data_IF_649306120832
#
_entry.id   IF_649306120832
#
_cell.length_a   1.000
_cell.length_b   1.000
_cell.length_c   1.000
_cell.angle_alpha   90.00
_cell.angle_beta   90.00
_cell.angle_gamma   90.00
#
_symmetry.space_group_name_H-M   'P 1'
#
loop_
_entity.id
_entity.type
_entity.pdbx_description
1 polymer ?
#
# COMPACT_ATOMS: atom_id res chain seq x y z
N UNK A 1 -50.70 8.02 15.41
CA UNK A 1 -48.96 8.58 14.98
C UNK A 1 -48.54 7.60 14.16
N UNK A 2 -47.98 8.63 12.76
CA UNK A 2 -47.69 8.05 11.95
C UNK A 2 -45.86 7.77 11.86
N UNK A 3 -45.47 6.21 11.51
CA UNK A 3 -44.06 5.91 11.90
C UNK A 3 -43.31 6.38 11.33
N UNK A 4 -42.75 7.84 11.85
CA UNK A 4 -41.23 8.36 10.90
C UNK A 4 -40.93 6.96 10.06
N UNK A 5 -40.42 7.25 8.74
CA UNK A 5 -39.96 5.44 7.89
C UNK A 5 -38.40 6.19 7.93
N UNK A 6 -37.37 5.36 9.24
CA UNK A 6 -36.31 5.86 9.38
C UNK A 6 -35.85 5.01 8.30
N UNK A 7 -35.98 4.28 6.98
CA UNK A 7 -35.31 3.70 6.23
C UNK A 7 -35.40 4.73 5.62
N UNK A 8 -36.20 5.37 4.57
CA UNK A 8 -36.23 6.24 3.37
C UNK A 8 -35.05 7.52 3.91
N UNK A 9 -35.00 8.02 5.39
CA UNK A 9 -34.37 9.17 5.58
C UNK A 9 -32.47 8.63 5.83
N UNK A 10 -32.36 7.33 5.75
CA UNK A 10 -31.19 7.17 5.80
C UNK A 10 -30.85 7.00 4.40
N UNK A 11 -31.69 6.14 3.61
CA UNK A 11 -31.56 5.69 2.38
C UNK A 11 -31.01 7.21 1.53
N UNK A 12 -31.83 8.71 2.17
CA UNK A 12 -31.62 9.84 1.68
C UNK A 12 -30.15 10.20 1.95
N UNK A 13 -30.26 9.92 3.22
CA UNK A 13 -28.74 10.47 3.41
C UNK A 13 -27.21 10.01 3.09
N UNK A 14 -27.44 8.34 2.66
CA UNK A 14 -26.23 7.68 2.52
C UNK A 14 -26.36 8.18 0.69
N UNK A 15 -27.01 8.14 0.40
CA UNK A 15 -27.78 9.04 -1.32
C UNK A 15 -26.81 10.30 -1.34
N UNK A 16 -26.55 11.28 -0.02
CA UNK A 16 -26.41 12.35 -0.29
C UNK A 16 -24.79 12.80 0.35
N UNK A 17 -24.01 11.64 1.14
CA UNK A 17 -23.22 11.24 1.89
C UNK A 17 -22.05 10.64 0.29
N UNK A 18 -21.02 11.53 0.32
CA UNK A 18 -19.72 11.53 -0.52
C UNK A 18 -18.69 11.26 0.54
N UNK A 19 -18.79 10.85 1.43
CA UNK A 19 -17.80 10.04 2.20
C UNK A 19 -17.92 8.88 2.04
N UNK A 20 -16.63 7.85 1.70
CA UNK A 20 -16.11 6.69 1.93
C UNK A 20 -16.42 6.60 3.86
N UNK A 21 -17.89 5.85 3.95
CA UNK A 21 -17.77 4.93 5.19
C UNK A 21 -16.50 4.29 5.59
N UNK A 22 -16.06 4.88 6.88
CA UNK A 22 -15.01 4.48 7.79
C UNK A 22 -15.06 3.07 8.34
N UNK A 23 -13.80 2.27 8.45
CA UNK A 23 -14.03 1.35 9.27
C UNK A 23 -15.23 1.05 10.19
N UNK A 24 -15.81 0.21 9.70
CA UNK A 24 -17.12 -0.21 11.05
C UNK A 24 -16.89 -1.19 12.00
N UNK A 25 -17.58 -0.83 12.76
CA UNK A 25 -17.27 -1.36 14.55
C UNK A 25 -16.79 -2.95 14.01
N UNK A 26 -16.27 -3.20 14.89
CA UNK A 26 -15.67 -4.46 15.40
C UNK A 26 -15.54 -5.16 16.21
N UNK A 27 -16.12 -6.48 16.31
CA UNK A 27 -15.83 -7.70 17.42
C UNK A 27 -14.97 -7.06 18.17
N UNK A 28 -14.79 -6.78 19.59
CA UNK A 28 -13.43 -6.76 20.60
C UNK A 28 -12.64 -8.34 20.11
N UNK A 29 -13.47 -9.64 20.32
CA UNK A 29 -12.80 -10.84 20.22
C UNK A 29 -13.05 -11.16 18.46
N UNK A 30 -12.22 -11.33 18.17
CA UNK A 30 -12.05 -11.67 16.67
C UNK A 30 -12.86 -12.88 16.05
N UNK A 31 -12.12 -14.01 16.99
CA UNK A 31 -13.25 -15.22 16.94
C UNK A 31 -14.87 -15.20 17.45
N UNK A 32 -15.02 -14.45 18.58
CA UNK A 32 -16.56 -14.42 19.12
C UNK A 32 -17.35 -13.03 18.63
N UNK A 33 -18.26 -13.45 17.61
CA UNK A 33 -19.22 -12.94 16.73
C UNK A 33 -20.16 -12.05 17.87
N UNK A 34 -20.27 -12.08 18.76
CA UNK A 34 -21.28 -11.97 20.20
C UNK A 34 -20.65 -11.21 20.47
N UNK A 35 -19.28 -11.01 20.85
CA UNK A 35 -18.43 -9.78 21.90
C UNK A 35 -18.47 -8.56 21.42
N UNK A 36 -18.73 -7.73 22.21
CA UNK A 36 -18.81 -6.00 22.24
C UNK A 36 -18.09 -5.35 21.27
N UNK A 37 -18.34 -4.24 20.62
CA UNK A 37 -18.00 -3.86 19.48
C UNK A 37 -16.95 -2.73 19.58
N UNK A 38 -16.00 -2.17 19.10
CA UNK A 38 -15.17 -1.42 19.33
C UNK A 38 -16.15 0.21 19.48
N UNK A 39 -15.44 1.20 20.22
CA UNK A 39 -16.74 2.66 20.14
C UNK A 39 -15.71 3.62 19.64
N UNK A 40 -14.66 3.23 19.53
CA UNK A 40 -13.86 4.78 18.79
C UNK A 40 -13.19 4.06 17.69
N UNK A 41 -12.36 4.96 16.97
CA UNK A 41 -11.08 4.68 15.97
C UNK A 41 -9.79 4.02 16.39
N UNK A 42 -8.92 4.12 17.70
CA UNK A 42 -8.18 3.89 18.53
C UNK A 42 -8.66 2.33 18.54
N UNK A 43 -9.37 2.28 19.49
CA UNK A 43 -10.14 0.53 19.50
C UNK A 43 -9.97 0.08 18.17
N UNK A 44 -10.14 0.52 17.09
CA UNK A 44 -10.91 -0.45 15.57
C UNK A 44 -9.09 -0.33 15.21
N UNK A 45 -8.22 0.28 15.20
CA UNK A 45 -7.28 0.25 14.86
C UNK A 45 -6.16 -0.72 15.84
N UNK A 46 -6.26 -0.71 16.73
CA UNK A 46 -5.36 -1.84 17.94
C UNK A 46 -6.15 -3.11 17.64
N UNK A 47 -7.45 -3.30 17.40
CA UNK A 47 -8.00 -4.80 16.89
C UNK A 47 -7.58 -5.20 15.74
N UNK A 48 -7.61 -4.16 14.84
CA UNK A 48 -6.72 -4.84 13.56
C UNK A 48 -5.19 -5.15 13.61
N UNK A 49 -4.64 -4.03 14.43
CA UNK A 49 -3.23 -4.43 14.50
C UNK A 49 -2.67 -6.11 14.76
N UNK A 50 -3.58 -5.92 16.58
CA UNK A 50 -3.52 -7.16 17.07
C UNK A 50 -3.65 -8.36 16.12
N UNK A 51 -4.82 -8.21 15.53
CA UNK A 51 -5.23 -9.46 14.59
C UNK A 51 -4.33 -9.87 13.82
N UNK A 52 -3.78 -8.63 12.94
CA UNK A 52 -2.84 -8.84 11.89
C UNK A 52 -1.49 -9.38 12.23
N UNK A 53 -1.05 -9.06 13.70
CA UNK A 53 0.17 -9.00 13.89
C UNK A 53 0.19 -10.79 14.70
N UNK A 54 -0.60 -11.09 15.20
CA UNK A 54 -0.98 -12.39 15.38
C UNK A 54 -1.14 -13.44 14.32
N UNK A 55 -1.09 -13.22 13.15
CA UNK A 55 -1.12 -13.66 11.81
C UNK A 55 0.67 -14.08 11.11
N UNK A 56 0.97 -12.90 11.64
CA UNK A 56 1.97 -12.93 11.23
C UNK A 56 3.25 -14.45 11.29
N UNK A 57 3.77 -14.81 10.54
CA UNK A 57 4.74 -15.87 10.13
C UNK A 57 6.16 -15.58 11.26
N UNK A 58 6.28 -16.63 12.01
CA UNK A 58 6.91 -16.20 13.18
C UNK A 58 8.29 -17.41 12.39
N UNK A 59 9.57 -16.88 11.53
CA UNK A 59 10.72 -17.24 10.98
C UNK A 59 11.12 -18.16 11.41
N UNK A 60 11.52 -19.11 11.55
CA UNK A 60 12.13 -20.28 12.23
C UNK A 60 13.76 -19.46 12.16
N UNK A 61 14.08 -19.71 13.58
CA UNK A 61 15.41 -19.31 13.55
C UNK A 61 16.29 -20.97 13.37
N UNK A 62 17.18 -20.40 11.91
CA UNK A 62 17.90 -21.43 10.98
C UNK A 62 18.12 -20.96 9.65
N UNK A 63 18.82 -21.98 9.40
CA UNK A 63 19.99 -22.07 7.78
C UNK A 63 18.49 -21.87 6.83
N UNK A 64 18.08 -20.41 6.17
CA UNK A 64 17.26 -20.12 5.13
C UNK A 64 17.92 -21.15 4.18
N UNK A 65 16.91 -22.09 3.36
CA UNK A 65 17.54 -23.18 2.36
C UNK A 65 18.26 -22.05 0.96
N UNK A 66 19.24 -22.07 0.64
CA UNK A 66 19.53 -21.47 -0.55
C UNK A 66 18.88 -21.25 -1.46
N UNK A 67 17.94 -20.58 -2.25
CA UNK A 67 17.40 -20.65 -3.87
C UNK A 67 18.35 -21.06 -4.98
N UNK A 68 17.84 -22.59 -5.48
CA UNK A 68 18.56 -22.71 -6.60
C UNK A 68 19.27 -21.55 -7.38
N UNK A 69 20.48 -21.75 -7.76
CA UNK A 69 21.28 -20.56 -8.33
C UNK A 69 21.08 -20.71 -10.01
N UNK A 70 20.60 -19.98 -10.64
CA UNK A 70 20.45 -20.00 -12.16
C UNK A 70 21.95 -19.62 -12.46
N UNK A 71 22.83 -19.84 -13.51
CA UNK A 71 23.74 -18.67 -14.03
C UNK A 71 23.11 -18.49 -14.82
N UNK A 72 23.11 -16.75 -15.27
CA UNK A 72 22.96 -16.27 -15.84
C UNK A 72 24.37 -15.61 -16.69
N UNK A 73 24.60 -15.86 -17.93
CA UNK A 73 25.89 -14.54 -18.43
C UNK A 73 25.73 -13.17 -18.10
N UNK A 74 24.53 -12.63 -18.40
CA UNK A 74 24.31 -11.27 -18.18
C UNK A 74 23.72 -10.61 -16.91
N UNK A 75 25.13 -9.87 -15.96
CA UNK A 75 24.66 -9.80 -14.79
C UNK A 75 23.31 -8.40 -15.10
N UNK A 76 22.51 -8.14 -14.42
CA UNK A 76 22.26 -6.63 -13.94
C UNK A 76 22.49 -5.31 -14.11
N UNK A 77 22.70 -4.44 -15.01
CA UNK A 77 23.51 -3.74 -15.04
C UNK A 77 22.98 -2.72 -13.62
N UNK A 78 24.04 -1.59 -13.15
CA UNK A 78 23.68 -0.85 -12.56
C UNK A 78 22.34 0.15 -13.13
N UNK A 79 21.58 0.56 -12.24
CA UNK A 79 20.34 1.53 -12.58
C UNK A 79 20.58 2.86 -12.21
N UNK A 80 20.69 3.53 -13.34
CA UNK A 80 20.86 4.78 -13.63
C UNK A 80 19.49 5.79 -14.01
N UNK A 81 18.95 6.41 -12.85
CA UNK A 81 17.52 6.70 -13.00
C UNK A 81 17.80 8.49 -13.71
N UNK A 82 16.92 8.76 -15.09
CA UNK A 82 17.38 9.58 -15.78
C UNK A 82 16.22 10.43 -15.13
N UNK A 83 16.04 11.89 -15.68
CA UNK A 83 15.28 12.63 -15.83
C UNK A 83 13.83 12.83 -16.50
N UNK A 84 14.21 12.38 -18.01
CA UNK A 84 13.24 11.84 -18.68
C UNK A 84 12.11 10.52 -18.36
N UNK A 85 12.76 9.36 -17.91
CA UNK A 85 12.56 8.59 -17.10
C UNK A 85 12.00 8.90 -15.90
N UNK A 86 12.00 9.67 -15.08
CA UNK A 86 10.69 10.26 -14.14
C UNK A 86 10.09 11.21 -14.53
N UNK A 87 10.52 12.03 -15.80
CA UNK A 87 9.08 12.71 -16.05
C UNK A 87 8.04 11.89 -17.12
N UNK A 88 8.57 10.81 -17.15
CA UNK A 88 7.44 9.76 -17.81
C UNK A 88 6.72 9.43 -17.26
N UNK A 89 7.02 8.88 -15.83
CA UNK A 89 6.20 8.49 -14.62
C UNK A 89 5.34 9.66 -14.34
N UNK A 90 6.24 10.26 -14.05
CA UNK A 90 5.29 11.50 -13.80
C UNK A 90 3.91 11.92 -14.20
N UNK A 91 3.93 12.24 -15.56
CA UNK A 91 2.88 12.65 -16.56
C UNK A 91 2.01 11.50 -16.80
N UNK A 92 2.40 9.89 -15.95
CA UNK A 92 1.02 9.14 -16.47
C UNK A 92 0.15 9.02 -14.39
N UNK A 93 0.50 10.16 -14.07
CA UNK A 93 0.25 10.54 -12.82
C UNK A 93 -1.42 11.23 -13.18
N UNK A 94 -2.21 10.88 -12.60
CA UNK A 94 -3.03 11.36 -12.82
C UNK A 94 -3.30 12.87 -11.96
N UNK A 95 -3.22 13.77 -12.26
CA UNK A 95 -3.14 15.26 -11.43
C UNK A 95 -4.16 15.74 -11.72
N UNK A 96 -4.71 16.34 -10.84
CA UNK A 96 -5.89 17.28 -10.78
C UNK A 96 -5.33 18.52 -11.04
N UNK A 97 -4.96 19.41 -11.66
CA UNK A 97 -4.48 20.97 -11.67
C UNK A 97 -3.71 21.63 -10.90
N UNK A 98 -2.46 20.97 -10.95
CA UNK A 98 -1.20 21.97 -10.50
C UNK A 98 0.34 21.81 -11.29
N UNK A 99 0.67 22.71 -11.07
CA UNK A 99 1.93 23.26 -11.86
C UNK A 99 3.08 21.96 -12.39
N UNK A 100 3.13 22.17 -13.74
CA UNK A 100 3.79 20.93 -14.54
C UNK A 100 4.78 20.14 -14.09
N UNK A 101 5.06 18.47 -14.80
CA UNK A 101 5.68 17.75 -13.86
C UNK A 101 6.87 17.99 -14.12
N UNK A 102 7.43 18.87 -15.34
CA UNK A 102 8.72 18.96 -15.24
C UNK A 102 9.47 19.48 -14.67
N UNK A 103 9.21 20.48 -13.92
CA UNK A 103 10.00 21.25 -12.56
C UNK A 103 10.36 20.26 -11.66
N UNK A 104 9.52 19.15 -11.37
CA UNK A 104 10.22 18.09 -9.98
C UNK A 104 11.03 16.89 -10.78
N UNK A 105 11.12 16.47 -11.90
CA UNK A 105 11.43 15.86 -12.68
C UNK A 105 13.04 15.32 -12.28
N UNK A 106 13.55 16.81 -12.63
CA UNK A 106 15.28 16.77 -12.47
C UNK A 106 15.38 16.75 -11.05
N UNK A 107 15.73 16.81 -10.01
CA UNK A 107 15.35 16.74 -8.39
C UNK A 107 15.08 15.80 -8.02
N UNK A 108 14.03 14.70 -8.86
CA UNK A 108 13.63 13.46 -8.07
C UNK A 108 14.58 12.15 -8.74
N UNK A 109 14.93 12.94 -10.01
CA UNK A 109 16.00 11.79 -10.75
C UNK A 109 17.29 11.97 -9.98
N UNK A 110 18.24 13.17 -9.54
CA UNK A 110 19.05 13.13 -8.50
C UNK A 110 19.13 12.23 -6.84
N UNK A 111 17.96 13.06 -6.69
CA UNK A 111 17.57 12.12 -5.35
C UNK A 111 17.47 10.65 -5.57
N UNK A 112 17.08 9.94 -6.17
CA UNK A 112 16.61 8.46 -6.60
C UNK A 112 17.99 7.45 -6.97
N UNK A 113 18.87 8.57 -8.01
CA UNK A 113 20.21 7.96 -7.97
C UNK A 113 20.53 8.14 -6.79
N UNK A 114 20.84 9.02 -6.12
CA UNK A 114 21.37 8.90 -4.76
C UNK A 114 20.96 8.35 -4.04
N UNK A 115 19.88 7.50 -3.58
CA UNK A 115 18.91 6.75 -2.76
C UNK A 115 19.43 5.12 -2.99
N UNK A 116 19.78 4.65 -4.59
CA UNK A 116 20.55 4.00 -5.18
C UNK A 116 21.80 3.69 -4.90
N UNK A 117 22.82 4.58 -5.05
CA UNK A 117 23.94 4.36 -4.32
C UNK A 117 24.12 4.76 -3.38
N UNK A 118 23.51 5.22 -2.51
CA UNK A 118 24.11 5.32 -0.64
C UNK A 118 22.80 4.26 -0.38
N UNK A 119 22.33 3.45 -0.84
CA UNK A 119 21.31 1.96 -0.50
C UNK A 119 20.32 2.74 0.81
N UNK A 120 19.53 3.83 0.71
CA UNK A 120 19.27 4.82 1.86
C UNK A 120 18.40 5.55 0.91
N UNK A 121 17.05 5.89 1.91
CA UNK A 121 15.81 6.20 1.48
C UNK A 121 15.76 7.59 2.13
N UNK A 122 15.27 8.67 1.68
CA UNK A 122 14.69 9.67 2.82
C UNK A 122 14.08 9.17 4.05
N UNK A 123 13.98 9.41 5.32
CA UNK A 123 13.53 9.28 6.36
C UNK A 123 11.42 9.39 5.98
N UNK A 124 10.96 10.68 5.46
CA UNK A 124 9.65 10.64 5.15
C UNK A 124 9.25 9.52 4.04
N UNK A 125 10.34 8.72 3.44
CA UNK A 125 9.76 7.88 2.62
C UNK A 125 9.70 6.24 3.36
N UNK A 126 9.90 6.13 4.48
CA UNK A 126 10.24 5.08 5.42
C UNK A 126 8.30 4.88 5.64
N UNK A 127 7.71 5.96 5.44
CA UNK A 127 7.06 5.83 6.37
C UNK A 127 5.60 5.78 5.54
N UNK A 128 4.57 4.70 5.82
CA UNK A 128 3.49 4.48 5.09
C UNK A 128 2.08 4.69 5.78
N UNK A 129 1.13 5.30 5.21
CA UNK A 129 -0.54 5.50 6.20
C UNK A 129 -1.11 3.96 5.91
N UNK A 130 -0.87 3.02 6.82
CA UNK A 130 -1.92 2.20 6.56
C UNK A 130 -2.98 2.52 6.84
N UNK A 131 -3.72 1.37 5.80
CA UNK A 131 -5.53 1.61 5.70
C UNK A 131 -5.83 0.03 5.32
N UNK A 132 -7.20 -0.14 5.70
CA UNK A 132 -7.80 -0.81 6.39
C UNK A 132 -8.99 -1.33 5.04
N UNK A 133 -9.13 -2.37 3.99
CA UNK A 133 -9.81 -2.39 2.92
C UNK A 133 -10.90 -3.85 3.21
N UNK A 134 -11.69 -3.72 2.99
CA UNK A 134 -13.25 -4.92 3.41
C UNK A 134 -13.02 -5.89 2.58
N UNK A 135 -12.71 -6.82 2.49
CA UNK A 135 -12.48 -8.41 1.78
C UNK A 135 -13.76 -8.98 1.38
N UNK A 136 -14.44 -10.08 2.04
CA UNK A 136 -15.44 -10.00 2.17
C UNK A 136 -16.16 -11.19 3.06
N UNK A 137 -16.98 -11.82 3.84
CA UNK A 137 -17.92 -11.70 4.88
C UNK A 137 -18.73 -11.02 5.85
N UNK A 138 -18.25 -10.98 7.18
CA UNK A 138 -18.92 -10.17 8.15
C UNK A 138 -17.77 -9.06 8.11
N UNK A 139 -18.12 -7.72 7.75
CA UNK A 139 -17.30 -6.45 8.23
C UNK A 139 -17.15 -6.36 9.28
N UNK A 140 -17.63 -6.51 10.49
CA UNK A 140 -17.37 -6.61 12.08
C UNK A 140 -15.89 -7.54 12.75
N UNK A 141 -15.89 -8.39 11.40
CA UNK A 141 -14.23 -9.44 11.81
C UNK A 141 -13.22 -8.54 11.11
N UNK A 142 -12.13 -8.75 11.86
CA UNK A 142 -10.91 -8.22 11.50
C UNK A 142 -10.34 -8.54 10.21
N UNK A 143 -10.58 -10.29 10.49
CA UNK A 143 -9.95 -11.23 9.99
C UNK A 143 -10.62 -10.81 8.06
N UNK A 144 -11.63 -9.92 7.93
CA UNK A 144 -12.36 -10.37 6.69
C UNK A 144 -12.07 -8.89 6.51
N UNK A 145 -10.95 -8.19 6.80
CA UNK A 145 -10.68 -6.74 6.17
C UNK A 145 -8.62 -7.29 5.63
N UNK A 146 -8.38 -6.29 4.90
CA UNK A 146 -6.50 -6.72 4.18
C UNK A 146 -6.60 -5.23 4.46
N UNK A 147 -4.84 -5.35 4.75
CA UNK A 147 -3.90 -3.89 5.58
C UNK A 147 -3.65 -3.74 4.40
N UNK A 148 -3.49 -2.48 4.04
CA UNK A 148 -2.67 -1.96 2.44
C UNK A 148 -1.92 -1.04 2.92
N UNK A 149 -0.70 -0.94 2.64
CA UNK A 149 0.30 -0.01 3.06
C UNK A 149 0.34 0.97 2.18
N UNK A 150 -0.13 2.55 2.13
CA UNK A 150 -0.42 3.85 1.45
C UNK A 150 1.07 4.54 1.33
N UNK A 151 1.77 4.12 0.58
CA UNK A 151 3.35 4.98 0.22
C UNK A 151 3.35 6.44 -0.84
N UNK A 152 3.90 7.23 -0.39
CA UNK A 152 4.40 8.31 -0.87
C UNK A 152 4.17 8.35 -2.68
N UNK A 153 3.79 9.14 -2.94
CA UNK A 153 3.37 9.17 -4.37
C UNK A 153 5.43 8.99 -5.05
N UNK A 154 5.67 9.59 -4.49
CA UNK A 154 7.07 9.87 -4.90
C UNK A 154 8.21 8.19 -4.78
N UNK A 155 7.57 7.62 -3.60
CA UNK A 155 8.34 6.11 -3.65
C UNK A 155 7.80 4.84 -4.88
N UNK A 156 7.09 5.45 -5.49
CA UNK A 156 5.80 4.43 -5.98
C UNK A 156 6.18 5.03 -7.38
N UNK A 157 6.69 5.82 -8.32
CA UNK A 157 7.33 5.84 -9.04
C UNK A 157 8.84 5.68 -9.02
N UNK A 158 9.99 5.72 -7.98
CA UNK A 158 10.78 5.20 -8.05
C UNK A 158 10.92 3.51 -7.86
N UNK A 159 10.04 2.54 -7.08
CA UNK A 159 9.69 1.74 -7.35
C UNK A 159 9.14 0.54 -8.68
N UNK A 160 8.37 1.62 -9.36
CA UNK A 160 8.27 1.46 -10.79
C UNK A 160 9.24 1.56 -11.45
N UNK A 161 10.12 2.02 -11.35
CA UNK A 161 11.21 2.27 -12.16
C UNK A 161 11.84 1.36 -12.22
N UNK A 162 12.62 1.12 -11.02
CA UNK A 162 13.19 -0.01 -10.10
C UNK A 162 12.49 -1.40 -11.19
N UNK A 163 11.79 -1.88 -10.53
CA UNK A 163 10.60 -2.91 -11.06
C UNK A 163 10.67 -3.08 -12.84
N UNK A 164 10.76 -2.05 -13.21
CA UNK A 164 10.87 -1.98 -15.05
C UNK A 164 11.94 -2.21 -15.22
N UNK A 165 13.04 -1.72 -14.69
CA UNK A 165 14.00 -2.12 -14.84
C UNK A 165 14.64 -3.68 -14.49
N UNK A 166 13.94 -4.37 -13.32
CA UNK A 166 14.52 -5.92 -13.14
C UNK A 166 13.62 -6.54 -13.90
N UNK A 167 11.87 -6.43 -14.27
CA UNK A 167 11.53 -6.93 -15.42
C UNK A 167 12.07 -6.90 -16.57
N UNK A 168 12.39 -6.01 -17.40
CA UNK A 168 13.01 -6.05 -18.30
C UNK A 168 14.44 -6.93 -18.22
N UNK A 169 15.51 -6.91 -17.46
CA UNK A 169 16.26 -7.88 -17.60
C UNK A 169 15.87 -9.63 -16.90
N UNK A 170 15.26 -9.75 -16.35
CA UNK A 170 14.47 -11.23 -16.39
C UNK A 170 13.78 -11.32 -17.85
N UNK A 171 13.30 -10.90 -18.32
CA UNK A 171 12.22 -11.12 -19.54
C UNK A 171 13.66 -11.77 -20.33
N UNK A 172 14.60 -10.46 -20.56
CA UNK A 172 16.04 -11.01 -21.71
C UNK A 172 17.30 -12.26 -21.29
N UNK A 173 16.73 -12.60 -20.48
CA UNK A 173 17.62 -13.74 -19.94
C UNK A 173 16.84 -14.71 -19.47
N UNK A 174 15.22 -14.80 -19.57
CA UNK A 174 14.57 -15.77 -19.73
C UNK A 174 14.46 -16.61 -18.34
N UNK A 175 14.48 -15.53 -17.55
CA UNK A 175 14.05 -16.05 -15.73
C UNK A 175 13.03 -16.74 -15.49
N UNK A 176 12.45 -15.85 -16.22
CA UNK A 176 10.76 -16.72 -15.66
C UNK A 176 9.94 -17.31 -17.17
#
# INVERSE_FOLDING_TARGET
>A
MPRKNLKAIWSYIKSKSKTREGIGDLHIDPEDVKSEKTEDNEQKAEIITDYFTSVFTNEPQGEIQEPKTIFIQNKIEELNIKKDKVLEHLQKIKTFKSTGPDNIAEPLSIIFSQSLTNKAVPNGWKNALVSTIFKKGNKSQAKNHRLVSLTSVVCKIMDNIIREHIISHMKQNKIF
#
